data_IF_074028389257
#
_entry.id   IF_074028389257
#
_cell.length_a   1.000
_cell.length_b   1.000
_cell.length_c   1.000
_cell.angle_alpha   90.00
_cell.angle_beta   90.00
_cell.angle_gamma   90.00
#
_symmetry.space_group_name_H-M   'P 1'
#
loop_
_entity.id
_entity.type
_entity.pdbx_description
1 polymer ?
#
# COMPACT_ATOMS: atom_id res chain seq x y z
N UNK A 1 -47.66 -62.12 -22.73
CA UNK A 1 -47.18 -61.62 -24.66
C UNK A 1 -47.28 -60.19 -24.56
N UNK A 2 -45.67 -60.03 -25.10
CA UNK A 2 -45.11 -58.81 -25.54
C UNK A 2 -43.48 -58.53 -24.78
N UNK A 3 -43.19 -59.03 -25.37
CA UNK A 3 -41.03 -58.46 -25.75
C UNK A 3 -41.62 -57.18 -26.21
N UNK A 4 -40.93 -56.40 -25.63
CA UNK A 4 -39.60 -54.98 -27.00
C UNK A 4 -38.56 -55.18 -25.77
N UNK A 5 -37.58 -55.97 -26.27
CA UNK A 5 -35.85 -55.48 -26.13
C UNK A 5 -35.92 -54.38 -26.78
N UNK A 6 -35.18 -53.25 -25.72
CA UNK A 6 -34.67 -51.85 -26.73
C UNK A 6 -32.68 -52.01 -26.30
N UNK A 7 -32.43 -52.95 -26.81
CA UNK A 7 -31.02 -53.37 -26.82
C UNK A 7 -30.38 -51.20 -27.28
N UNK A 8 -29.61 -51.28 -26.51
CA UNK A 8 -28.92 -50.19 -26.97
C UNK A 8 -27.17 -50.54 -26.74
N UNK A 9 -26.29 -49.83 -27.69
CA UNK A 9 -25.17 -50.98 -27.95
C UNK A 9 -23.95 -49.65 -26.94
N UNK A 10 -22.80 -50.04 -26.58
CA UNK A 10 -21.71 -49.39 -25.51
C UNK A 10 -20.95 -48.93 -26.51
N UNK A 11 -20.90 -47.48 -26.62
CA UNK A 11 -19.92 -46.60 -27.08
C UNK A 11 -19.10 -46.43 -26.02
N UNK A 12 -18.13 -47.71 -26.69
CA UNK A 12 -16.39 -47.41 -26.37
C UNK A 12 -16.37 -45.82 -26.58
N UNK A 13 -15.68 -45.07 -25.79
CA UNK A 13 -14.88 -43.87 -26.18
C UNK A 13 -13.40 -44.17 -25.67
N UNK A 14 -12.38 -43.58 -26.32
CA UNK A 14 -10.94 -44.15 -26.58
C UNK A 14 -10.38 -42.84 -25.73
N UNK A 15 -9.69 -43.55 -25.07
CA UNK A 15 -8.99 -42.92 -23.95
C UNK A 15 -8.24 -41.52 -24.50
N UNK A 16 -8.37 -40.41 -24.46
CA UNK A 16 -7.67 -39.20 -24.38
C UNK A 16 -6.30 -39.22 -23.29
N UNK A 17 -5.17 -39.74 -23.86
CA UNK A 17 -4.03 -39.48 -22.50
C UNK A 17 -4.12 -37.75 -22.45
N UNK A 18 -4.81 -37.42 -21.22
CA UNK A 18 -4.66 -35.77 -20.95
C UNK A 18 -3.36 -35.95 -20.01
N UNK A 19 -1.97 -35.39 -20.56
CA UNK A 19 -1.13 -35.12 -20.19
C UNK A 19 -1.50 -34.33 -18.84
N UNK A 20 -1.46 -34.04 -17.79
CA UNK A 20 -1.91 -33.34 -16.44
C UNK A 20 -1.00 -32.39 -16.31
N UNK A 21 -1.09 -30.90 -16.80
CA UNK A 21 0.10 -29.81 -16.49
C UNK A 21 0.30 -29.91 -14.71
N UNK A 22 1.34 -29.77 -14.21
CA UNK A 22 1.52 -29.93 -12.89
C UNK A 22 1.02 -28.51 -11.95
N UNK A 23 0.66 -28.82 -10.93
CA UNK A 23 -0.45 -27.94 -10.02
C UNK A 23 0.66 -26.92 -9.75
N UNK A 24 -0.55 -25.63 -10.82
CA UNK A 24 0.61 -24.50 -10.39
C UNK A 24 0.27 -23.82 -9.12
N UNK A 25 1.49 -23.42 -8.24
CA UNK A 25 1.70 -23.20 -7.16
C UNK A 25 0.85 -22.83 -6.63
N UNK A 26 0.24 -23.24 -5.38
CA UNK A 26 -1.00 -22.71 -4.46
C UNK A 26 -0.55 -20.86 -4.73
N UNK A 27 -1.39 -20.31 -5.45
CA UNK A 27 -1.84 -18.99 -5.22
C UNK A 27 -1.51 -18.25 -3.56
N UNK A 28 -0.44 -17.61 -3.43
CA UNK A 28 0.11 -17.17 -1.92
C UNK A 28 -1.64 -16.69 -1.48
N UNK A 29 -1.62 -17.71 0.17
CA UNK A 29 -2.95 -17.36 0.33
C UNK A 29 -3.04 -15.79 0.64
N UNK A 30 -4.22 -15.16 0.36
CA UNK A 30 -4.17 -13.93 0.64
C UNK A 30 -4.48 -13.53 2.20
N UNK A 31 -4.98 -14.60 3.34
CA UNK A 31 -5.20 -14.18 4.15
C UNK A 31 -3.70 -14.46 5.07
N UNK A 32 -2.59 -15.46 4.74
CA UNK A 32 -1.96 -15.40 5.40
C UNK A 32 -0.71 -13.96 5.17
N UNK A 33 -0.85 -13.46 3.58
CA UNK A 33 -0.31 -12.50 3.11
C UNK A 33 -0.59 -10.88 4.01
N UNK A 34 -1.87 -10.92 4.64
CA UNK A 34 -2.19 -9.89 5.26
C UNK A 34 -1.96 -10.04 6.74
N UNK A 35 -1.65 -11.41 7.26
CA UNK A 35 -1.46 -11.35 9.08
C UNK A 35 0.34 -10.97 9.01
N UNK A 36 0.74 -11.43 7.73
CA UNK A 36 2.46 -11.12 7.55
C UNK A 36 2.61 -9.91 7.59
N UNK A 37 1.22 -9.15 6.81
CA UNK A 37 1.42 -7.69 7.05
C UNK A 37 0.87 -6.87 8.24
N UNK A 38 0.22 -6.86 8.88
CA UNK A 38 -0.38 -6.76 9.93
C UNK A 38 0.92 -7.03 10.69
N UNK A 39 2.06 -7.89 11.51
CA UNK A 39 2.33 -8.11 12.13
C UNK A 39 4.01 -7.12 11.44
N UNK A 40 4.16 -7.34 10.26
CA UNK A 40 4.92 -6.47 9.83
C UNK A 40 5.16 -4.97 10.35
N UNK A 41 4.19 -4.09 9.87
CA UNK A 41 3.07 -2.64 10.61
C UNK A 41 3.83 -2.34 12.02
N UNK A 42 2.70 -3.52 12.95
CA UNK A 42 2.93 -3.62 13.97
C UNK A 42 4.28 -2.94 14.65
N UNK A 43 5.12 -4.60 14.08
CA UNK A 43 6.82 -4.31 14.60
C UNK A 43 7.26 -2.42 14.41
N UNK A 44 7.09 -2.27 12.79
CA UNK A 44 7.31 -0.46 12.92
C UNK A 44 6.59 0.47 13.52
N UNK A 45 5.60 0.42 13.86
CA UNK A 45 5.01 1.45 14.88
C UNK A 45 5.09 1.02 16.15
N UNK A 46 5.47 -0.16 16.59
CA UNK A 46 6.51 0.08 17.92
C UNK A 46 7.63 -0.02 17.86
N UNK A 47 8.47 -0.20 16.75
CA UNK A 47 9.87 -0.17 16.97
C UNK A 47 10.00 1.80 17.15
N UNK A 48 8.93 2.51 15.98
CA UNK A 48 8.99 3.85 16.23
C UNK A 48 8.72 4.75 17.06
N UNK A 49 7.80 3.95 17.92
CA UNK A 49 7.23 4.23 19.07
C UNK A 49 8.40 4.49 20.33
N UNK A 50 9.46 2.94 20.43
CA UNK A 50 10.25 3.25 21.45
C UNK A 50 11.56 3.76 21.00
N UNK A 51 11.63 3.69 19.68
CA UNK A 51 13.02 4.70 19.52
C UNK A 51 13.08 6.07 19.43
N UNK A 52 11.48 6.55 19.66
CA UNK A 52 10.97 8.37 20.13
C UNK A 52 10.69 8.89 18.33
N UNK A 53 10.92 8.00 17.18
CA UNK A 53 11.00 8.35 15.78
C UNK A 53 9.09 9.04 15.76
N UNK A 54 8.51 8.91 16.47
CA UNK A 54 7.29 9.61 16.44
C UNK A 54 6.82 10.93 16.49
N UNK A 55 7.60 11.36 17.32
CA UNK A 55 7.93 12.73 18.03
C UNK A 55 8.25 13.50 16.82
N UNK A 56 7.59 14.53 16.47
CA UNK A 56 7.93 15.51 15.61
C UNK A 56 7.60 15.26 14.13
N UNK A 57 7.48 14.05 13.93
CA UNK A 57 7.57 13.37 12.52
C UNK A 57 5.76 12.56 12.70
N UNK A 58 4.59 12.46 13.64
CA UNK A 58 3.93 11.69 13.22
C UNK A 58 3.11 11.29 11.88
N UNK A 59 2.92 12.37 11.64
CA UNK A 59 2.04 12.82 10.31
C UNK A 59 3.07 11.87 9.41
N UNK A 60 4.09 11.72 9.06
CA UNK A 60 4.76 10.99 8.01
C UNK A 60 4.79 9.81 8.69
N UNK A 61 4.90 9.42 9.69
CA UNK A 61 4.44 7.74 10.04
C UNK A 61 3.29 7.10 9.93
N UNK A 62 2.56 8.45 10.00
CA UNK A 62 0.93 7.62 9.39
C UNK A 62 0.94 8.09 7.94
N UNK A 63 1.81 8.53 7.45
CA UNK A 63 1.56 8.73 5.54
C UNK A 63 2.41 7.12 5.51
N UNK A 64 3.38 6.60 5.94
CA UNK A 64 3.84 5.53 5.68
C UNK A 64 3.02 4.41 6.09
N UNK A 65 2.78 4.10 7.38
CA UNK A 65 2.03 3.17 7.76
C UNK A 65 0.10 2.53 6.75
N UNK A 66 -0.49 3.98 6.60
CA UNK A 66 -1.10 3.77 5.53
C UNK A 66 -0.71 3.47 4.14
N UNK A 67 0.26 4.59 3.48
CA UNK A 67 0.27 4.78 1.80
C UNK A 67 1.45 4.13 1.54
N UNK A 68 2.51 3.31 2.27
CA UNK A 68 3.42 2.63 1.86
C UNK A 68 3.66 1.40 2.02
N UNK A 69 4.44 0.73 1.26
CA UNK A 69 4.89 -0.88 1.17
C UNK A 69 6.37 -0.68 1.82
N UNK A 70 6.62 -1.55 3.04
CA UNK A 70 7.43 -1.50 3.62
C UNK A 70 8.29 -3.04 3.14
N UNK A 71 9.18 -3.21 3.39
CA UNK A 71 10.13 -4.14 3.72
C UNK A 71 11.18 -4.50 4.42
N UNK A 72 11.63 -5.60 4.93
CA UNK A 72 12.78 -5.75 5.70
C UNK A 72 14.15 -5.68 4.67
N UNK A 73 15.00 -5.59 6.08
CA UNK A 73 16.75 -5.42 4.80
C UNK A 73 16.73 -6.35 4.27
N UNK A 74 16.22 -7.51 4.12
CA UNK A 74 16.07 -8.91 3.31
C UNK A 74 15.68 -8.48 1.82
N UNK A 75 14.91 -7.42 1.55
CA UNK A 75 13.79 -7.09 0.29
C UNK A 75 12.44 -7.67 0.77
N UNK A 76 12.15 -8.72 1.39
CA UNK A 76 11.08 -9.05 1.86
C UNK A 76 9.76 -8.49 2.43
N UNK A 77 8.41 -8.12 1.79
CA UNK A 77 7.51 -7.46 1.74
C UNK A 77 6.99 -7.72 3.59
N UNK A 78 7.18 -6.90 4.23
CA UNK A 78 6.66 -7.07 5.33
C UNK A 78 5.10 -6.59 5.58
N UNK A 79 4.53 -5.24 4.43
CA UNK A 79 3.81 -4.44 4.70
C UNK A 79 3.12 -4.01 3.29
N UNK A 80 2.11 -3.69 2.48
CA UNK A 80 1.78 -3.01 1.65
C UNK A 80 0.69 -1.69 2.09
N UNK A 81 0.65 -1.40 3.17
CA UNK A 81 -0.08 -0.45 3.67
C UNK A 81 -1.36 -1.05 4.42
N UNK A 82 -1.89 -0.36 5.27
CA UNK A 82 -2.82 -0.30 6.20
C UNK A 82 -4.18 0.50 5.53
N UNK A 83 -5.31 0.37 6.00
CA UNK A 83 -6.20 1.08 5.49
C UNK A 83 -6.88 1.76 7.05
N UNK A 84 -7.44 2.88 7.00
CA UNK A 84 -7.39 3.96 8.04
C UNK A 84 -7.91 3.40 9.35
N UNK A 85 -9.04 2.25 9.01
CA UNK A 85 -9.36 1.53 10.05
C UNK A 85 -8.38 0.31 11.36
N UNK A 86 -7.59 0.14 10.55
CA UNK A 86 -6.63 -0.94 10.40
C UNK A 86 -5.64 -0.20 11.57
N UNK A 87 -5.23 0.91 10.71
CA UNK A 87 -3.85 1.97 11.53
C UNK A 87 -4.67 2.48 12.84
N UNK A 88 -6.11 2.93 12.67
CA UNK A 88 -6.46 3.59 13.91
C UNK A 88 -6.79 2.30 15.44
N UNK A 89 -7.00 0.92 15.01
CA UNK A 89 -6.74 -0.01 15.47
C UNK A 89 -5.59 -0.35 16.18
N UNK A 90 -4.07 -0.40 15.39
CA UNK A 90 -3.11 -1.18 15.60
C UNK A 90 -2.64 0.78 16.69
N UNK A 91 -2.48 1.59 16.23
CA UNK A 91 -2.52 3.04 17.07
C UNK A 91 -3.06 2.96 18.45
N UNK A 92 -5.09 2.43 18.95
CA UNK A 92 -4.96 2.07 19.84
C UNK A 92 -4.31 0.66 20.76
N UNK A 93 -4.07 -0.90 20.31
CA UNK A 93 -3.56 -1.57 20.90
C UNK A 93 -2.09 -1.30 21.01
N UNK A 94 -1.07 -0.40 20.60
CA UNK A 94 0.10 -0.06 21.17
C UNK A 94 0.39 1.21 21.64
N UNK A 95 -0.95 1.66 22.51
CA UNK A 95 -1.27 2.79 23.35
C UNK A 95 -0.46 4.02 23.09
N UNK A 96 -0.48 4.44 21.99
CA UNK A 96 0.22 5.62 21.45
C UNK A 96 -0.15 6.71 22.19
N UNK A 97 0.68 7.76 22.31
CA UNK A 97 0.32 8.88 23.19
C UNK A 97 -0.50 10.28 22.24
N UNK A 98 -1.98 10.12 22.95
CA UNK A 98 -3.13 11.23 22.14
C UNK A 98 -2.58 12.21 22.02
N UNK A 99 -1.52 13.03 22.63
CA UNK A 99 -0.71 14.73 22.30
C UNK A 99 0.07 14.57 21.10
N UNK A 100 0.45 13.65 20.43
CA UNK A 100 0.97 13.51 19.18
C UNK A 100 0.19 14.25 18.22
N UNK A 101 -1.33 14.21 18.33
CA UNK A 101 -2.10 14.64 17.35
C UNK A 101 -2.44 16.26 17.69
N UNK A 102 -1.72 17.27 18.41
CA UNK A 102 -1.24 18.35 18.32
C UNK A 102 -0.02 18.74 17.39
N UNK A 103 0.15 17.36 17.05
CA UNK A 103 1.95 17.78 15.83
C UNK A 103 0.63 18.56 14.79
N UNK A 104 -0.28 18.07 14.71
CA UNK A 104 -0.81 18.24 12.87
C UNK A 104 -2.27 19.49 13.13
N UNK A 105 -2.06 20.50 14.26
CA UNK A 105 -3.05 21.10 15.11
C UNK A 105 -4.71 20.35 15.48
N UNK A 106 -4.48 19.30 15.74
CA UNK A 106 -5.82 18.44 16.18
C UNK A 106 -5.85 19.15 17.88
N UNK A 107 -6.75 19.00 18.37
CA UNK A 107 -6.92 18.97 19.81
C UNK A 107 -6.97 17.94 20.65
N UNK A 108 -6.84 17.17 21.13
CA UNK A 108 -6.65 15.71 21.75
C UNK A 108 -7.95 15.58 22.64
N UNK A 109 -8.72 16.76 23.33
CA UNK A 109 -9.47 16.88 24.02
C UNK A 109 -10.98 17.11 23.73
N UNK A 110 -11.08 17.37 22.25
CA UNK A 110 -11.73 17.67 21.17
C UNK A 110 -12.26 16.56 20.39
N UNK A 111 -11.50 15.50 20.92
CA UNK A 111 -11.51 14.18 19.99
C UNK A 111 -12.25 13.35 21.09
N UNK A 112 -13.47 12.24 20.45
CA UNK A 112 -14.08 11.23 21.37
C UNK A 112 -13.26 10.63 22.29
N UNK A 113 -12.96 11.04 23.95
CA UNK A 113 -11.95 10.09 24.65
C UNK A 113 -12.50 9.16 24.87
N UNK A 114 -13.78 8.82 25.23
CA UNK A 114 -13.77 7.13 25.45
C UNK A 114 -13.85 6.15 25.00
N UNK A 115 -13.26 6.74 23.43
CA UNK A 115 -13.34 5.43 22.15
C UNK A 115 -12.00 5.74 21.34
N UNK A 116 -11.14 5.02 21.81
CA UNK A 116 -9.63 5.09 21.04
C UNK A 116 -9.37 4.63 20.16
N UNK A 117 -10.43 4.04 19.67
CA UNK A 117 -10.68 3.71 17.94
C UNK A 117 -10.77 4.63 17.28
N UNK A 118 -12.34 5.32 17.45
CA UNK A 118 -12.96 6.16 16.80
C UNK A 118 -12.12 7.75 17.26
N UNK A 119 -11.41 8.25 18.14
CA UNK A 119 -10.07 9.19 18.58
C UNK A 119 -9.32 8.54 17.46
N UNK A 120 -8.59 8.05 17.19
CA UNK A 120 -7.21 7.46 16.39
C UNK A 120 -7.89 7.86 14.94
N UNK A 121 -8.82 7.09 14.69
CA UNK A 121 -9.72 7.27 13.27
C UNK A 121 -10.40 8.83 13.04
N UNK A 122 -10.27 9.65 13.77
CA UNK A 122 -10.96 10.99 13.66
C UNK A 122 -9.54 11.82 13.12
N UNK A 123 -8.38 10.71 14.05
CA UNK A 123 -6.86 11.76 14.12
C UNK A 123 -6.68 11.30 12.27
N UNK A 124 -6.51 10.67 12.01
CA UNK A 124 -5.77 9.79 10.98
C UNK A 124 -6.71 11.05 9.68
N UNK A 125 -7.83 10.56 9.95
CA UNK A 125 -8.52 11.66 9.03
C UNK A 125 -8.12 13.26 9.02
N UNK A 126 -8.13 13.73 10.31
CA UNK A 126 -7.58 15.15 10.30
C UNK A 126 -5.93 15.48 10.24
N UNK A 127 -5.24 14.35 10.04
CA UNK A 127 -3.77 14.25 9.86
C UNK A 127 -3.03 14.92 8.33
N UNK A 128 -4.70 14.90 7.46
CA UNK A 128 -3.98 15.03 6.08
C UNK A 128 -2.61 14.23 5.52
N UNK A 129 -3.16 12.73 5.29
CA UNK A 129 -1.94 11.63 5.19
C UNK A 129 -1.69 11.91 4.09
N UNK A 130 -1.92 12.15 3.36
CA UNK A 130 -2.05 12.39 1.57
C UNK A 130 -1.24 13.71 1.35
N UNK A 131 -0.74 14.96 2.45
CA UNK A 131 -0.30 16.16 2.07
C UNK A 131 1.17 16.36 1.39
N UNK A 132 1.29 17.13 1.42
CA UNK A 132 2.96 16.82 0.68
C UNK A 132 3.93 17.05 1.99
N UNK A 133 3.21 17.57 3.34
CA UNK A 133 4.11 18.25 4.36
C UNK A 133 4.07 16.29 4.93
N UNK A 134 2.81 15.69 4.71
CA UNK A 134 2.75 14.03 5.63
C UNK A 134 4.16 13.55 4.44
N UNK A 135 4.45 13.43 3.02
CA UNK A 135 5.31 12.89 2.04
C UNK A 135 6.76 13.60 2.76
N UNK A 136 7.21 15.21 3.09
CA UNK A 136 8.18 14.79 3.03
C UNK A 136 8.13 14.70 5.05
N UNK A 137 8.05 14.57 5.87
CA UNK A 137 7.78 13.95 7.30
C UNK A 137 8.36 12.63 6.83
N UNK A 138 7.83 11.78 5.67
CA UNK A 138 7.93 10.50 5.82
C UNK A 138 9.06 10.08 5.28
N UNK A 139 9.76 11.36 4.10
CA UNK A 139 11.48 11.08 3.72
C UNK A 139 12.18 11.54 4.97
N UNK A 140 12.09 12.16 5.62
CA UNK A 140 12.96 12.44 7.02
C UNK A 140 13.06 11.23 7.95
N UNK A 141 11.70 10.41 7.64
CA UNK A 141 11.81 9.51 8.69
C UNK A 141 12.24 8.01 8.05
N UNK A 142 12.47 7.87 7.12
CA UNK A 142 12.67 7.03 5.90
C UNK A 142 14.25 6.01 6.43
N UNK A 143 15.38 7.53 6.09
CA UNK A 143 16.58 6.94 6.52
C UNK A 143 16.70 6.76 8.44
N UNK A 144 16.16 7.19 9.07
CA UNK A 144 15.92 7.10 10.76
C UNK A 144 15.45 5.47 10.55
N UNK A 145 14.79 5.13 9.75
CA UNK A 145 13.90 3.39 9.78
C UNK A 145 14.68 2.69 9.47
N UNK A 146 16.01 2.68 8.70
CA UNK A 146 16.71 1.91 8.15
C UNK A 146 17.94 0.96 9.09
N UNK A 147 18.07 1.87 10.12
CA UNK A 147 19.25 1.34 10.93
C UNK A 147 18.26 0.22 11.96
N UNK A 148 16.92 0.28 11.93
CA UNK A 148 15.87 -0.79 12.31
C UNK A 148 15.65 -1.62 11.98
N UNK A 149 15.93 -2.19 10.61
CA UNK A 149 15.96 -3.09 9.45
C UNK A 149 14.90 -2.75 8.57
N UNK A 150 14.24 -1.83 8.52
CA UNK A 150 12.89 -1.58 7.63
C UNK A 150 13.30 -0.51 6.12
N UNK A 151 12.92 -1.32 5.27
CA UNK A 151 13.09 -0.50 4.30
C UNK A 151 11.56 -0.11 3.63
N UNK A 152 11.27 1.55 3.59
CA UNK A 152 10.35 2.24 2.75
C UNK A 152 10.15 2.05 1.66
N UNK A 153 9.60 2.13 0.70
CA UNK A 153 9.25 2.35 -0.66
C UNK A 153 9.10 4.09 -1.05
N UNK A 154 9.73 4.30 -1.95
CA UNK A 154 8.77 5.21 -2.55
C UNK A 154 7.78 5.78 -2.48
N UNK A 155 7.43 7.12 -2.61
CA UNK A 155 5.86 7.28 -2.88
C UNK A 155 4.96 7.14 -4.16
N UNK A 156 4.19 6.52 -4.67
CA UNK A 156 3.62 6.17 -5.93
C UNK A 156 3.22 8.26 -6.46
N UNK A 157 3.00 8.81 -5.01
CA UNK A 157 2.53 10.39 -5.06
C UNK A 157 3.82 11.04 -5.48
N UNK A 158 5.28 10.50 -4.95
CA UNK A 158 6.18 11.79 -5.28
C UNK A 158 5.85 11.97 -7.00
N UNK A 159 6.19 12.85 -6.82
CA UNK A 159 6.21 13.90 -8.98
C UNK A 159 7.52 12.74 -9.32
N UNK A 160 7.10 11.97 -9.89
CA UNK A 160 7.81 10.97 -11.08
C UNK A 160 8.81 12.54 -11.89
N UNK A 161 9.51 12.44 -11.69
CA UNK A 161 10.54 13.31 -12.63
C UNK A 161 10.54 12.55 -13.39
N UNK A 162 9.30 12.91 -14.26
CA UNK A 162 9.13 12.84 -15.98
C UNK A 162 10.47 13.30 -16.39
N UNK A 163 11.52 12.09 -16.48
CA UNK A 163 12.40 12.83 -17.63
C UNK A 163 11.84 13.66 -19.09
N UNK A 164 12.73 14.61 -19.09
CA UNK A 164 11.70 15.79 -19.67
C UNK A 164 11.56 15.06 -21.39
N UNK A 165 10.16 15.07 -21.70
CA UNK A 165 9.82 14.45 -23.13
C UNK A 165 10.77 15.63 -23.75
N UNK A 166 11.39 14.74 -24.88
CA UNK A 166 12.02 15.25 -26.20
C UNK A 166 11.27 16.17 -26.76
N UNK A 167 11.86 17.61 -26.64
CA UNK A 167 10.95 18.57 -27.51
C UNK A 167 10.51 18.02 -28.65
N UNK A 168 8.96 18.27 -29.02
CA UNK A 168 8.44 18.37 -30.58
C UNK A 168 9.20 19.39 -31.00
N UNK A 169 9.57 18.09 -32.87
CA UNK A 169 10.86 19.19 -33.45
C UNK A 169 9.56 20.21 -33.79
N UNK A 170 10.16 21.73 -33.61
CA UNK A 170 9.35 22.97 -34.71
C UNK A 170 9.49 22.38 -35.74
N UNK A 171 7.86 22.83 -36.44
CA UNK A 171 7.28 22.78 -37.75
C UNK A 171 8.74 23.65 -39.12
N UNK A 172 9.13 23.31 -39.82
CA UNK A 172 9.68 23.98 -40.63
C UNK A 172 9.26 25.19 -41.49
N UNK A 173 10.10 26.43 -41.39
CA UNK A 173 9.92 27.67 -41.97
C UNK A 173 8.94 27.30 -43.41
N UNK A 174 8.12 27.31 -43.42
CA UNK A 174 7.30 27.93 -44.85
C UNK A 174 7.72 28.99 -45.50
N UNK A 175 9.11 28.98 -46.52
CA UNK A 175 9.04 29.62 -47.63
C UNK A 175 8.07 30.60 -48.49
N UNK A 176 8.56 31.71 -48.54
CA UNK A 176 7.49 32.73 -49.24
C UNK A 176 7.34 31.81 -50.90
N UNK A 177 6.40 31.68 -51.31
CA UNK A 177 6.20 31.03 -53.11
C UNK A 177 6.22 32.89 -53.74
N UNK A 178 7.18 33.05 -54.62
CA UNK A 178 6.99 34.13 -55.76
C UNK A 178 6.28 33.55 -56.60
N UNK A 179 5.77 34.84 -56.91
CA UNK A 179 5.64 35.25 -58.11
C UNK A 179 4.43 34.80 -59.11
N UNK A 180 3.83 35.63 -59.60
CA UNK A 180 3.35 36.62 -60.99
C UNK A 180 2.41 35.02 -61.88
N UNK A 181 1.34 35.74 -62.86
CA UNK A 181 0.86 36.46 -63.77
C UNK A 181 -0.56 36.90 -63.83
#
# INVERSE_FOLDING_TARGET
MGEMYRTVPAVVAPAANRILPPPAAPAADPASDRSVGMEGIRRLLDTARDAGLAAGRFRGLLHIAIGRTVSDGAGAVLSRGLTWREAAAVLKELRYDRELVREFGADPDSLSPRDRERFWYSAIALARVDSAEASAQADLLTPLLRPHGFVVAPSATAPRVTKPAPRPPEPPAEKPKRKKK
#
